data_IF_531949301337
#
_entry.id   IF_531949301337
#
_cell.length_a   1.000
_cell.length_b   1.000
_cell.length_c   1.000
_cell.angle_alpha   90.00
_cell.angle_beta   90.00
_cell.angle_gamma   90.00
#
_symmetry.space_group_name_H-M   'P 1'
#
loop_
_entity.id
_entity.type
_entity.pdbx_description
1 polymer ?
#
# COMPACT_ATOMS: atom_id res chain seq x y z
N UNK A 1 -4.29 -17.04 -7.74
CA UNK A 1 -3.15 -15.99 -7.32
C UNK A 1 -2.63 -16.56 -6.49
N UNK A 2 -0.99 -17.02 -6.54
CA UNK A 2 -0.82 -16.94 -5.11
C UNK A 2 -0.71 -16.29 -3.86
N UNK A 3 -0.73 -16.67 -2.78
CA UNK A 3 -1.23 -15.96 -1.62
C UNK A 3 0.11 -14.95 -1.18
N UNK A 4 -0.14 -13.75 -0.99
CA UNK A 4 1.11 -12.63 0.04
C UNK A 4 2.20 -13.80 0.47
N UNK A 5 3.82 -12.85 0.50
CA UNK A 5 4.17 -13.37 1.41
C UNK A 5 3.83 -13.54 2.90
N UNK A 6 4.05 -14.33 3.93
CA UNK A 6 3.85 -13.82 5.30
C UNK A 6 4.57 -12.95 5.68
N UNK A 7 5.17 -12.17 5.50
CA UNK A 7 5.48 -10.87 5.92
C UNK A 7 4.71 -9.29 5.57
N UNK A 8 4.38 -9.93 3.74
CA UNK A 8 3.40 -8.58 3.38
C UNK A 8 1.89 -9.04 3.93
N UNK A 9 1.32 -9.77 4.95
CA UNK A 9 -0.13 -10.25 5.05
C UNK A 9 0.52 -9.85 5.93
N UNK A 10 1.64 -10.08 7.36
CA UNK A 10 1.25 -9.00 8.33
C UNK A 10 1.50 -7.55 8.09
N UNK A 11 2.35 -6.87 7.19
CA UNK A 11 2.41 -5.80 7.04
C UNK A 11 1.33 -4.88 6.68
N UNK A 12 0.52 -5.73 5.62
CA UNK A 12 -1.02 -5.38 4.91
C UNK A 12 -1.91 -5.62 6.23
N UNK A 13 -1.72 -6.16 7.40
CA UNK A 13 -2.98 -5.63 8.19
C UNK A 13 -2.33 -4.15 9.62
N UNK A 14 -1.19 -4.07 8.99
CA UNK A 14 -0.86 -3.16 10.05
C UNK A 14 0.35 -1.93 9.69
N UNK A 15 -0.80 -1.37 8.32
CA UNK A 15 -0.50 -0.03 7.82
C UNK A 15 -0.45 1.19 8.87
N UNK A 16 0.03 1.70 9.25
CA UNK A 16 0.61 3.12 9.83
C UNK A 16 -0.66 4.21 9.61
N UNK A 17 -1.17 4.67 10.24
CA UNK A 17 -2.65 5.80 10.31
C UNK A 17 -4.06 4.86 9.83
N UNK A 18 -4.69 5.99 8.92
CA UNK A 18 -5.88 5.07 8.64
C UNK A 18 -5.84 4.81 7.28
N UNK A 19 -6.00 3.57 6.60
CA UNK A 19 -6.06 3.24 5.29
C UNK A 19 -7.35 2.73 5.21
N UNK A 20 -8.05 2.93 3.88
CA UNK A 20 -9.34 2.88 4.07
C UNK A 20 -9.68 1.81 2.39
N UNK A 21 -8.91 1.28 1.98
CA UNK A 21 -8.42 0.25 1.01
C UNK A 21 -9.27 -1.20 1.15
N UNK A 22 -9.34 -1.51 0.04
CA UNK A 22 -9.82 -3.24 0.36
C UNK A 22 -8.33 -4.12 0.16
N UNK A 23 -8.43 -5.36 0.56
CA UNK A 23 -7.45 -6.65 1.00
C UNK A 23 -6.48 -6.55 -0.18
N UNK A 24 -6.85 -6.14 -1.44
CA UNK A 24 -5.89 -6.10 -2.14
C UNK A 24 -4.95 -4.72 -2.28
N UNK A 25 -5.48 -3.95 -2.34
CA UNK A 25 -5.07 -2.33 -1.62
C UNK A 25 -4.12 -2.23 -0.56
N UNK A 26 -4.12 -2.98 0.36
CA UNK A 26 -3.37 -3.30 1.71
C UNK A 26 -1.99 -3.76 1.20
N UNK A 27 -2.55 -4.93 0.37
CA UNK A 27 -1.58 -5.76 -0.09
C UNK A 27 -0.26 -5.12 -1.17
N UNK A 28 -0.86 -4.21 -1.83
CA UNK A 28 -0.45 -3.42 -2.78
C UNK A 28 0.84 -2.59 -1.98
N UNK A 29 0.23 -1.54 -1.26
CA UNK A 29 0.70 -0.82 -0.34
C UNK A 29 1.56 -1.00 0.42
N UNK A 30 1.46 -2.27 1.29
CA UNK A 30 2.68 -3.21 1.96
C UNK A 30 3.62 -3.83 1.50
N UNK A 31 3.47 -4.20 0.13
CA UNK A 31 4.37 -4.70 -0.95
C UNK A 31 5.62 -3.43 -1.34
N UNK A 32 4.71 -2.44 -1.39
CA UNK A 32 5.66 -0.92 -1.83
C UNK A 32 6.29 -0.99 -0.75
N UNK A 33 5.92 -0.86 0.54
CA UNK A 33 6.52 -0.04 1.35
C UNK A 33 7.33 -0.95 1.91
N UNK A 34 7.70 -2.34 1.75
CA UNK A 34 8.06 -3.10 2.10
C UNK A 34 9.72 -3.35 1.48
N UNK A 35 9.45 -3.26 -0.09
CA UNK A 35 10.18 -3.46 -0.98
C UNK A 35 10.98 -1.86 -1.58
N UNK A 36 10.37 -0.65 -0.74
CA UNK A 36 10.84 0.46 -1.59
C UNK A 36 10.38 0.91 -2.37
N UNK A 37 9.18 0.58 -3.18
CA UNK A 37 8.57 0.85 -4.52
C UNK A 37 7.78 2.27 -4.36
N UNK A 38 7.70 2.70 -5.87
CA UNK A 38 6.49 3.73 -5.92
C UNK A 38 5.49 3.41 -6.93
N UNK A 39 4.26 3.07 -5.80
CA UNK A 39 2.69 3.10 -6.35
C UNK A 39 2.31 4.23 -7.60
N UNK A 40 2.20 3.72 -9.00
CA UNK A 40 1.68 4.63 -10.07
C UNK A 40 0.04 4.29 -10.04
N UNK A 41 -0.33 5.34 -9.06
CA UNK A 41 -2.25 4.89 -9.76
C UNK A 41 -3.02 6.23 -9.66
N UNK A 42 -3.83 5.87 -10.41
CA UNK A 42 -5.04 6.73 -9.95
C UNK A 42 -6.37 6.75 -8.98
N UNK A 43 -5.80 6.14 -8.48
CA UNK A 43 -6.84 5.82 -7.07
C UNK A 43 -6.66 7.10 -6.10
N UNK A 44 -7.48 7.71 -5.61
CA UNK A 44 -7.21 8.72 -4.78
C UNK A 44 -7.02 8.33 -3.63
N UNK A 45 -7.37 7.52 -3.04
CA UNK A 45 -7.09 6.88 -1.58
C UNK A 45 -6.17 6.48 -1.34
N UNK A 46 -5.47 5.43 -2.23
CA UNK A 46 -3.95 5.26 -2.48
C UNK A 46 -2.64 6.65 -2.23
N UNK A 47 -3.24 7.40 -3.44
CA UNK A 47 -2.85 8.84 -3.42
C UNK A 47 -2.65 9.82 -1.99
N UNK A 48 -3.66 9.81 -1.22
CA UNK A 48 -4.05 10.42 -0.18
C UNK A 48 -3.17 10.10 0.68
N UNK A 49 -3.31 8.86 0.96
CA UNK A 49 -2.14 7.66 1.61
C UNK A 49 -1.02 7.92 1.92
N UNK A 50 -0.35 8.28 0.49
CA UNK A 50 1.00 8.92 -0.05
C UNK A 50 0.99 10.36 0.08
N UNK A 51 0.66 11.32 0.31
CA UNK A 51 0.43 12.84 0.39
C UNK A 51 0.82 12.86 2.13
N UNK A 52 0.07 11.54 2.53
CA UNK A 52 0.54 11.32 4.46
C UNK A 52 2.12 11.25 4.60
N UNK A 53 2.63 10.58 3.27
CA UNK A 53 4.20 10.36 3.49
C UNK A 53 4.77 8.81 4.05
N UNK A 54 3.19 7.68 3.81
CA UNK A 54 3.29 6.95 4.12
C UNK A 54 3.40 5.79 3.42
N UNK A 55 3.65 5.97 2.28
CA UNK A 55 3.95 5.29 0.59
C UNK A 55 4.74 6.19 -0.54
N UNK A 56 5.37 5.94 -1.12
CA UNK A 56 5.56 6.71 -2.72
C UNK A 56 4.59 6.16 -3.55
N UNK A 57 4.00 7.38 -4.02
CA UNK A 57 3.19 7.23 -4.71
C UNK A 57 3.49 8.26 -6.20
N UNK A 58 3.35 8.13 -7.32
CA UNK A 58 3.07 9.45 -8.50
C UNK A 58 1.75 8.85 -8.63
N UNK A 59 0.94 10.06 -9.10
CA UNK A 59 -0.19 10.08 -9.54
C UNK A 59 0.15 9.76 -11.22
N UNK A 60 -0.89 8.93 -11.93
CA UNK A 60 -0.86 9.07 -13.19
C UNK A 60 -2.69 9.25 -13.76
#
# INVERSE_FOLDING_TARGET
SPAPSPEVAVVSSRLPGYFHGDAADRILVASARLHDLTLVTHDERILAYGAEQYVSVISH
#
